data_IF_162342751110
#
_entry.id   IF_162342751110
#
_cell.length_a   1.000
_cell.length_b   1.000
_cell.length_c   1.000
_cell.angle_alpha   90.00
_cell.angle_beta   90.00
_cell.angle_gamma   90.00
#
_symmetry.space_group_name_H-M   'P 1'
#
loop_
_entity.id
_entity.type
_entity.pdbx_description
1 polymer ?
#
# COMPACT_ATOMS: atom_id res chain seq x y z
N UNK A 1 19.71 -3.81 24.53
CA UNK A 1 18.98 -2.45 23.93
C UNK A 1 17.82 -3.12 22.98
N UNK A 2 16.74 -2.52 23.13
CA UNK A 2 15.79 -3.13 22.22
C UNK A 2 16.03 -2.45 20.71
N UNK A 3 16.16 -2.69 19.90
CA UNK A 3 15.97 -1.58 18.52
C UNK A 3 14.68 -1.41 18.18
N UNK A 4 14.65 -0.12 18.11
CA UNK A 4 12.84 0.64 17.25
C UNK A 4 12.32 -0.31 16.18
N UNK A 5 11.00 -0.67 16.31
CA UNK A 5 10.34 -1.34 15.01
C UNK A 5 8.93 -0.28 14.63
N UNK A 6 9.83 -0.08 13.35
CA UNK A 6 8.70 1.38 12.70
C UNK A 6 7.74 -0.01 12.17
N UNK A 7 6.67 0.30 11.81
CA UNK A 7 5.52 -0.20 11.95
C UNK A 7 4.79 0.52 11.06
N UNK A 8 4.56 -0.37 9.23
CA UNK A 8 3.00 0.19 8.72
C UNK A 8 2.47 -0.69 8.13
N UNK A 9 1.09 -0.52 7.67
CA UNK A 9 0.42 -1.37 6.87
C UNK A 9 -0.94 -1.24 5.61
N UNK A 10 -0.78 -1.84 4.97
CA UNK A 10 -1.57 -1.57 3.82
C UNK A 10 -2.06 -2.69 3.32
N UNK A 11 -3.43 -2.69 2.98
CA UNK A 11 -4.68 -3.48 2.51
C UNK A 11 -4.00 -3.57 0.96
N UNK A 12 -4.77 -4.95 0.25
CA UNK A 12 -4.30 -5.52 -1.23
C UNK A 12 -5.26 -4.42 -2.22
N UNK A 13 -4.54 -3.25 -1.89
CA UNK A 13 -5.31 -1.89 -2.80
C UNK A 13 -5.19 -2.51 -4.60
N UNK A 14 -5.47 -3.24 -5.38
CA UNK A 14 -5.53 -3.36 -6.84
C UNK A 14 -4.12 -3.51 -7.38
N UNK A 15 -3.89 -3.23 -8.55
CA UNK A 15 -3.14 -4.00 -9.60
C UNK A 15 -1.75 -2.53 -9.26
N UNK A 16 -1.68 -1.44 -8.58
CA UNK A 16 -0.55 -0.69 -8.60
C UNK A 16 -0.82 -0.05 -6.74
N UNK A 17 0.32 0.20 -6.52
CA UNK A 17 0.99 0.29 -5.21
C UNK A 17 0.56 2.10 -5.38
N UNK A 18 -0.85 2.06 -4.57
CA UNK A 18 -1.74 3.29 -4.22
C UNK A 18 -0.46 4.63 -4.03
N UNK A 19 -0.31 5.75 -4.45
CA UNK A 19 0.55 6.61 -4.13
C UNK A 19 1.01 6.68 -2.47
N UNK A 20 -0.09 6.43 -1.29
CA UNK A 20 0.06 6.25 0.03
C UNK A 20 0.69 5.12 0.60
N UNK A 21 0.51 4.39 -0.88
CA UNK A 21 1.73 2.84 0.09
C UNK A 21 3.15 3.10 -0.73
N UNK A 22 3.41 4.10 -1.58
CA UNK A 22 4.74 4.55 -1.63
C UNK A 22 5.15 5.40 -0.74
N UNK A 23 4.45 6.41 -0.03
CA UNK A 23 4.78 7.57 0.61
C UNK A 23 4.89 7.18 2.17
N UNK A 24 3.91 5.70 2.98
CA UNK A 24 4.43 4.95 3.56
C UNK A 24 5.59 4.33 3.61
N UNK A 25 5.83 3.69 2.58
CA UNK A 25 7.64 3.24 2.45
C UNK A 25 8.79 3.96 2.44
N UNK A 26 8.52 5.53 1.84
CA UNK A 26 9.32 6.31 1.75
C UNK A 26 9.49 6.94 3.25
N UNK A 27 8.63 7.14 3.83
CA UNK A 27 8.60 7.84 5.07
C UNK A 27 9.39 6.97 6.17
N UNK A 28 8.81 5.31 6.24
CA UNK A 28 9.20 4.43 7.13
C UNK A 28 10.92 4.21 7.05
N UNK A 29 11.75 4.54 5.59
CA UNK A 29 12.72 4.47 5.22
C UNK A 29 13.75 5.85 6.01
N UNK A 30 12.61 6.87 5.96
CA UNK A 30 13.05 8.09 6.22
C UNK A 30 13.95 7.97 7.76
N UNK A 31 12.54 7.63 8.41
CA UNK A 31 12.56 7.65 9.84
C UNK A 31 13.42 6.46 10.43
N UNK A 32 13.36 5.51 9.49
CA UNK A 32 14.88 4.25 9.64
C UNK A 32 16.43 4.90 9.80
N UNK A 33 16.72 5.98 8.71
CA UNK A 33 17.72 6.52 8.75
C UNK A 33 17.96 7.77 10.13
N UNK A 34 17.13 8.16 10.52
CA UNK A 34 17.02 9.01 11.34
C UNK A 34 17.58 8.60 12.97
N UNK A 35 16.31 6.77 13.22
CA UNK A 35 16.53 6.49 14.59
C UNK A 35 17.09 5.33 14.54
N UNK A 36 17.41 4.80 13.50
CA UNK A 36 17.53 3.05 13.32
C UNK A 36 16.31 2.48 13.39
N UNK A 37 16.54 1.26 13.64
CA UNK A 37 15.79 -0.34 13.95
C UNK A 37 15.42 -0.58 12.89
N UNK A 38 14.44 -1.57 12.78
CA UNK A 38 13.81 -2.48 11.80
C UNK A 38 12.47 -1.59 11.62
N UNK A 39 12.19 -2.44 9.68
CA UNK A 39 10.68 -1.94 9.39
C UNK A 39 9.94 -3.03 9.25
N UNK A 40 8.81 -2.70 10.24
CA UNK A 40 7.63 -4.19 9.50
C UNK A 40 6.60 -3.64 8.49
N UNK A 41 6.28 -4.71 7.66
CA UNK A 41 5.33 -4.20 6.14
C UNK A 41 4.50 -5.38 6.94
N UNK A 42 3.09 -4.50 6.94
CA UNK A 42 2.15 -5.71 6.97
C UNK A 42 1.00 -5.93 6.21
N UNK A 43 1.20 -6.75 5.43
CA UNK A 43 0.14 -6.89 4.39
C UNK A 43 -1.21 -7.19 5.04
N UNK A 44 -2.16 -6.33 4.83
CA UNK A 44 -3.56 -6.26 5.55
C UNK A 44 -4.84 -7.54 4.48
N UNK A 45 -4.16 -8.36 4.27
CA UNK A 45 -5.17 -9.43 3.15
C UNK A 45 -6.53 -9.72 4.04
N UNK A 46 -6.25 -10.12 5.01
CA UNK A 46 -7.50 -10.31 5.58
C UNK A 46 -8.95 -9.47 5.87
N UNK A 47 -8.10 -7.90 5.15
CA UNK A 47 -9.62 -7.19 4.97
C UNK A 47 -10.27 -7.21 3.44
N UNK A 48 -11.05 -7.39 3.03
CA UNK A 48 -11.51 -7.52 1.83
C UNK A 48 -13.03 -6.71 1.36
N UNK A 49 -12.79 -5.12 2.07
CA UNK A 49 -13.35 -3.92 1.79
C UNK A 49 -13.18 -3.97 0.00
N UNK A 50 -14.38 -4.59 -0.90
CA UNK A 50 -13.89 -4.04 -2.21
C UNK A 50 -13.85 -2.87 -3.14
N UNK A 51 -14.72 -1.70 -1.93
CA UNK A 51 -14.76 -0.44 -2.46
C UNK A 51 -13.14 -0.02 -1.84
N UNK A 52 -12.72 -0.46 -1.47
CA UNK A 52 -11.25 -0.01 -0.96
C UNK A 52 -9.99 -0.67 -2.07
N UNK A 53 -10.47 -2.16 -2.16
CA UNK A 53 -9.14 -2.49 -3.25
C UNK A 53 -9.71 -2.56 -4.63
N UNK A 54 -10.76 -2.42 -5.05
CA UNK A 54 -10.98 -1.98 -6.47
C UNK A 54 -10.10 -0.83 -7.24
N UNK A 55 -9.62 -1.39 -8.23
CA UNK A 55 -9.35 -0.18 -9.29
C UNK A 55 -9.81 -0.61 -10.38
N UNK A 56 -10.46 1.45 -10.41
CA UNK A 56 -10.79 1.51 -11.86
C UNK A 56 -9.99 2.15 -12.87
N UNK A 57 -10.13 1.42 -14.28
CA UNK A 57 -8.98 1.89 -15.27
C UNK A 57 -10.47 2.28 -15.96
N UNK A 58 -10.04 2.59 -17.37
CA UNK A 58 -10.35 3.54 -18.18
C UNK A 58 -9.77 2.70 -19.47
N UNK A 59 -10.71 1.81 -20.14
CA UNK A 59 -10.32 1.27 -21.41
C UNK A 59 -10.75 2.45 -22.58
N UNK A 60 -8.89 2.20 -22.94
CA UNK A 60 -8.91 3.14 -24.29
C UNK A 60 -9.67 2.71 -25.67
N UNK A 61 -10.16 1.39 -25.80
CA UNK A 61 -10.84 1.55 -26.80
C UNK A 61 -12.09 1.13 -26.77
N UNK A 62 -12.69 1.30 -26.01
CA UNK A 62 -13.77 1.41 -25.74
C UNK A 62 -14.86 2.60 -24.63
N UNK A 63 -13.63 3.14 -24.12
CA UNK A 63 -13.85 4.40 -23.57
C UNK A 63 -14.59 4.56 -22.26
N UNK A 64 -14.54 3.13 -21.66
CA UNK A 64 -15.64 2.61 -20.40
C UNK A 64 -14.69 2.62 -19.78
N UNK A 65 -15.71 2.82 -18.55
CA UNK A 65 -14.51 2.63 -17.22
C UNK A 65 -14.72 1.01 -16.67
N UNK A 66 -13.78 0.38 -16.60
CA UNK A 66 -13.74 -0.91 -15.98
C UNK A 66 -12.82 -1.51 -14.53
N UNK A 67 -13.71 -2.11 -14.03
CA UNK A 67 -13.52 -2.74 -12.66
C UNK A 67 -12.52 -3.07 -12.19
N UNK A 68 -11.43 -3.48 -12.20
CA UNK A 68 -10.54 -4.51 -12.06
C UNK A 68 -10.09 -4.86 -10.62
N UNK A 69 -10.25 -6.04 -10.20
CA UNK A 69 -10.20 -6.16 -8.80
C UNK A 69 -9.14 -7.70 -8.96
N UNK A 70 -8.41 -7.51 -7.75
CA UNK A 70 -7.01 -8.91 -7.79
C UNK A 70 -8.05 -10.01 -7.29
#
# INVERSE_FOLDING_TARGET
MNQPIICFGQQPCGFFPKRYLAAKILTARHLQKEIGGEIVFFFHDSDHDPRETTTILRDQHTNEDVALNF
#
